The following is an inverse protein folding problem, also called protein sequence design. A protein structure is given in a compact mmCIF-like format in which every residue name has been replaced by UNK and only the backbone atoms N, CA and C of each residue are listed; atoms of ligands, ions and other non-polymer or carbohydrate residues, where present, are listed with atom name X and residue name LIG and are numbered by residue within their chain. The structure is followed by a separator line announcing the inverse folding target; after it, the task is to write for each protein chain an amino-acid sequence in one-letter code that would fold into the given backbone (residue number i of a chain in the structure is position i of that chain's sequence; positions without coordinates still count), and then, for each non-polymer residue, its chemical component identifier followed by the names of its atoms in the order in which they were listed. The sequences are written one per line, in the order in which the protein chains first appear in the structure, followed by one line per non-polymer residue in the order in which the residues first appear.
data_IF_728989065149
#
_entry.id   IF_728989065149
#
_cell.length_a   1.000
_cell.length_b   1.000
_cell.length_c   1.000
_cell.angle_alpha   90.00
_cell.angle_beta   90.00
_cell.angle_gamma   90.00
#
_symmetry.space_group_name_H-M   'P 1'
#
loop_
_entity.id
_entity.type
_entity.pdbx_description
1 polymer ?
#
# COMPACT_ATOMS: atom_id res chain seq x y z
N UNK A 1 -22.65 1.13 17.27
CA UNK A 1 -21.27 1.09 17.19
C UNK A 1 -20.64 1.14 15.80
N UNK A 2 -20.91 0.44 14.48
CA UNK A 2 -20.66 0.09 13.31
C UNK A 2 -20.86 1.18 12.81
N UNK A 3 -21.93 1.62 12.61
CA UNK A 3 -22.12 3.28 11.70
C UNK A 3 -21.38 4.65 12.41
N UNK A 4 -21.05 4.44 13.28
CA UNK A 4 -19.91 5.90 14.38
C UNK A 4 -18.78 5.65 13.73
N UNK A 5 -18.30 4.24 13.46
CA UNK A 5 -16.87 4.16 12.87
C UNK A 5 -16.62 4.14 11.51
N UNK A 6 -18.06 4.14 10.00
CA UNK A 6 -17.94 3.82 9.05
C UNK A 6 -17.97 5.51 8.77
N UNK A 7 -19.01 6.73 10.12
CA UNK A 7 -18.48 7.97 9.62
C UNK A 7 -17.49 8.28 9.64
N UNK A 8 -16.52 8.40 10.65
CA UNK A 8 -15.38 8.46 10.80
C UNK A 8 -14.51 8.26 9.51
N UNK A 9 -14.49 7.14 8.98
CA UNK A 9 -13.42 6.79 8.09
C UNK A 9 -14.21 7.78 7.09
N UNK A 10 -15.05 7.96 6.61
CA UNK A 10 -15.77 8.90 5.23
C UNK A 10 -14.95 10.43 5.86
N UNK A 11 -15.42 10.58 6.70
CA UNK A 11 -14.90 12.06 7.23
C UNK A 11 -13.32 12.53 6.81
N UNK A 12 -12.70 11.74 7.38
CA UNK A 12 -11.36 11.83 7.44
C UNK A 12 -10.57 12.11 5.97
N UNK A 13 -11.26 11.07 4.84
CA UNK A 13 -11.21 10.45 3.83
C UNK A 13 -11.53 11.87 2.79
N UNK A 14 -12.49 12.70 3.26
CA UNK A 14 -12.89 13.52 2.91
C UNK A 14 -12.36 15.35 3.26
N UNK A 15 -11.85 15.23 4.39
CA UNK A 15 -11.29 15.95 4.69
C UNK A 15 -9.31 15.97 4.02
N UNK A 16 -9.03 14.76 3.64
CA UNK A 16 -8.14 14.72 2.92
C UNK A 16 -8.00 15.13 1.51
N UNK A 17 -9.04 15.12 0.79
CA UNK A 17 -9.63 15.59 -0.19
C UNK A 17 -9.62 17.34 -0.63
N UNK A 18 -10.58 17.55 0.76
CA UNK A 18 -11.32 18.65 0.26
C UNK A 18 -10.51 19.95 1.25
N UNK A 19 -9.16 19.49 1.72
CA UNK A 19 -8.49 20.53 2.75
C UNK A 19 -9.01 21.59 3.41
N UNK A 20 -10.74 20.99 4.22
CA UNK A 20 -10.56 22.02 4.75
C UNK A 20 -11.10 22.09 6.12
N UNK A 21 -9.86 21.86 6.38
CA UNK A 21 -9.45 22.23 8.01
C UNK A 21 -7.94 22.51 8.10
N UNK A 22 -8.03 23.83 8.18
CA UNK A 22 -6.39 24.96 8.21
C UNK A 22 -6.50 24.95 9.33
N UNK A 23 -4.81 24.98 9.54
CA UNK A 23 -4.40 26.03 11.11
C UNK A 23 -3.38 26.43 10.49
N UNK A 24 -2.56 28.22 10.84
CA UNK A 24 -1.67 28.37 10.75
C UNK A 24 -0.38 27.91 12.14
N UNK A 25 0.62 27.69 11.87
CA UNK A 25 1.74 27.25 12.69
C UNK A 25 2.96 28.44 12.64
N UNK A 26 3.03 29.03 14.19
CA UNK A 26 3.66 30.40 14.55
C UNK A 26 4.79 29.82 15.55
N UNK A 27 6.04 29.69 15.84
CA UNK A 27 6.69 29.96 16.48
C UNK A 27 6.41 30.54 17.57
N UNK A 28 6.48 30.18 18.92
CA UNK A 28 6.39 31.07 20.53
C UNK A 28 7.57 31.18 20.99
N UNK A 29 8.62 29.88 21.18
CA UNK A 29 9.79 29.99 21.72
C UNK A 29 10.43 28.63 21.13
N UNK A 30 11.65 28.56 21.25
CA UNK A 30 12.49 27.80 20.86
C UNK A 30 12.15 25.81 20.91
N UNK A 31 10.73 25.81 21.64
CA UNK A 31 10.50 24.15 21.56
C UNK A 31 8.69 24.74 21.70
N UNK A 32 8.02 25.49 21.79
CA UNK A 32 6.57 26.01 21.10
C UNK A 32 6.14 26.02 20.33
N UNK A 33 5.13 26.22 19.80
CA UNK A 33 4.46 26.56 18.66
C UNK A 33 3.08 27.07 18.62
N UNK A 34 2.68 27.64 18.73
CA UNK A 34 1.58 28.10 18.38
C UNK A 34 0.34 27.65 17.44
N UNK A 35 -0.42 26.91 17.65
CA UNK A 35 -1.45 26.52 16.30
C UNK A 35 -2.76 27.31 16.49
N UNK A 36 -2.81 27.93 15.27
CA UNK A 36 -4.34 28.80 15.01
C UNK A 36 -5.25 28.23 14.03
N UNK A 37 -6.20 28.11 14.45
CA UNK A 37 -7.20 27.06 13.12
C UNK A 37 -7.93 28.79 12.43
N UNK A 38 -7.97 28.61 11.29
CA UNK A 38 -8.05 29.66 10.25
C UNK A 38 -9.48 28.82 10.06
N UNK A 39 -9.41 27.60 9.40
CA UNK A 39 -10.92 26.95 9.35
C UNK A 39 -10.83 25.59 9.66
N UNK A 40 -11.79 25.52 10.60
CA UNK A 40 -12.05 23.93 11.47
C UNK A 40 -12.01 24.29 12.75
N UNK A 41 -11.48 23.05 13.48
CA UNK A 41 -10.92 22.89 14.76
C UNK A 41 -10.34 21.76 15.09
N UNK A 42 -9.59 21.54 16.22
CA UNK A 42 -8.75 20.32 16.42
C UNK A 42 -10.22 18.80 16.68
N UNK A 43 -9.82 18.30 15.65
CA UNK A 43 -10.40 16.75 15.35
C UNK A 43 -9.75 15.69 15.42
N UNK A 44 -10.25 14.62 15.99
CA UNK A 44 -9.21 13.30 15.61
C UNK A 44 -9.74 12.31 15.08
N UNK A 45 -10.83 12.97 14.29
CA UNK A 45 -11.56 12.36 12.81
C UNK A 45 -11.33 13.05 11.97
N UNK A 46 -10.19 13.82 11.36
CA UNK A 46 -9.86 14.76 10.14
C UNK A 46 -8.31 15.31 10.16
N UNK A 47 -7.77 15.45 9.38
CA UNK A 47 -6.57 15.75 8.13
C UNK A 47 -6.74 17.37 8.68
N UNK A 48 -5.47 17.38 9.25
CA UNK A 48 -5.23 19.26 9.71
C UNK A 48 -4.35 19.68 8.41
N UNK A 49 -4.46 20.74 7.45
CA UNK A 49 -3.17 20.90 6.91
C UNK A 49 -3.05 22.55 7.34
N UNK A 50 -1.36 22.53 7.36
CA UNK A 50 -0.78 23.26 8.67
C UNK A 50 0.10 24.20 7.55
N UNK A 51 0.11 25.75 7.69
CA UNK A 51 0.81 26.71 7.14
C UNK A 51 1.37 27.30 7.89
N UNK A 52 2.67 27.69 7.40
CA UNK A 52 3.78 28.33 8.98
C UNK A 52 3.96 29.79 7.81
N UNK A 53 4.58 30.38 8.89
CA UNK A 53 5.15 31.92 8.19
C UNK A 53 6.02 31.79 7.36
N UNK A 54 7.04 30.67 6.92
CA UNK A 54 7.67 30.62 5.97
C UNK A 54 7.18 29.82 4.40
N UNK A 55 5.82 29.62 4.68
CA UNK A 55 4.98 28.80 3.70
C UNK A 55 5.17 27.75 2.96
N UNK A 56 5.83 27.15 4.16
CA UNK A 56 6.14 25.43 4.18
C UNK A 56 4.29 24.82 5.31
N UNK A 57 4.33 23.80 4.01
CA UNK A 57 2.61 23.32 4.14
C UNK A 57 3.43 21.85 4.93
N UNK A 58 2.19 21.57 6.26
CA UNK A 58 2.36 20.42 6.88
C UNK A 58 0.95 19.43 6.66
N UNK A 59 0.41 18.33 6.65
CA UNK A 59 -0.21 17.36 7.22
C UNK A 59 -0.38 16.66 8.58
N UNK A 60 -1.40 17.07 9.51
CA UNK A 60 -1.26 15.97 10.57
C UNK A 60 -2.53 15.26 9.90
N UNK A 61 -2.37 13.84 11.04
CA UNK A 61 -3.38 12.75 10.35
C UNK A 61 -3.28 12.26 11.60
N UNK A 62 -4.46 11.57 12.44
CA UNK A 62 -4.93 10.93 13.86
C UNK A 62 -3.54 9.66 13.42
N UNK A 63 -2.73 8.60 14.06
CA UNK A 63 -1.97 8.18 14.50
C UNK A 63 -2.90 6.76 13.72
N UNK A 64 -3.94 6.27 14.10
CA UNK A 64 -4.89 5.32 13.20
C UNK A 64 -5.56 5.72 12.00
N UNK A 65 -4.82 6.80 11.73
CA UNK A 65 -5.44 7.11 10.23
C UNK A 65 -4.39 6.62 9.06
N UNK A 66 -3.00 7.16 9.87
CA UNK A 66 -2.21 7.07 9.32
C UNK A 66 -1.38 5.70 8.79
N UNK A 67 -1.61 4.65 10.10
CA UNK A 67 -1.64 2.97 10.10
C UNK A 67 -2.31 2.63 9.11
N UNK A 68 -4.04 3.09 9.03
CA UNK A 68 -4.73 2.24 8.11
C UNK A 68 -4.60 3.07 6.58
N UNK A 69 -3.62 4.41 6.36
CA UNK A 69 -3.64 4.20 5.00
C UNK A 69 -1.88 3.51 4.68
N UNK A 70 -1.40 3.37 5.54
CA UNK A 70 -0.21 2.39 5.21
C UNK A 70 -0.32 1.01 5.13
N UNK A 71 -1.55 0.39 5.91
CA UNK A 71 -2.02 -0.73 5.74
C UNK A 71 -2.62 -0.71 4.46
N UNK A 72 -3.52 -0.18 3.94
CA UNK A 72 -4.05 -0.26 2.62
C UNK A 72 -2.80 0.06 1.79
N UNK A 73 -1.93 0.52 1.32
CA UNK A 73 -1.08 1.06 0.62
C UNK A 73 -0.29 -0.40 0.81
N UNK A 74 0.15 -0.75 1.76
CA UNK A 74 0.87 -2.48 1.60
C UNK A 74 0.06 -3.55 0.82
N UNK A 75 -1.58 -3.56 1.25
CA UNK A 75 -2.09 -4.44 0.71
C UNK A 75 -2.38 -4.42 -0.69
N UNK A 76 -2.40 -3.17 -0.98
CA UNK A 76 -2.63 -3.27 -2.46
C UNK A 76 -1.60 -3.43 -3.18
N UNK A 77 -0.26 -2.86 -2.81
CA UNK A 77 1.07 -3.06 -3.30
C UNK A 77 1.42 -5.19 -3.43
N UNK A 78 0.73 -5.36 -2.55
CA UNK A 78 0.75 -6.98 -2.89
C UNK A 78 -0.10 -7.84 -3.62
N UNK A 79 -1.22 -7.57 -3.61
CA UNK A 79 -2.09 -7.81 -4.99
C UNK A 79 -1.91 -7.23 -5.73
N UNK A 80 -1.27 -6.05 -6.18
CA UNK A 80 -0.42 -5.57 -7.42
C UNK A 80 1.13 -6.73 -7.92
N UNK A 81 1.37 -7.38 -7.33
CA UNK A 81 2.67 -7.81 -7.22
C UNK A 81 1.64 -9.61 -7.67
N UNK A 82 0.95 -10.05 -7.21
CA UNK A 82 0.30 -11.30 -7.27
C UNK A 82 -0.53 -11.19 -8.69
N UNK A 83 -1.38 -10.23 -9.09
CA UNK A 83 -1.26 -10.27 -10.12
C UNK A 83 -0.16 -10.07 -11.34
N UNK A 84 0.30 -9.20 -11.44
CA UNK A 84 1.96 -9.03 -12.63
C UNK A 84 1.96 -10.78 -12.11
N UNK A 85 2.22 -11.22 -11.53
CA UNK A 85 2.72 -12.28 -11.17
C UNK A 85 1.85 -13.64 -11.93
N UNK A 86 0.50 -13.43 -11.67
CA UNK A 86 -0.02 -14.20 -12.79
C UNK A 86 -0.16 -14.16 -14.37
N UNK A 87 0.05 -12.94 -14.68
CA UNK A 87 0.33 -12.70 -16.00
C UNK A 87 1.66 -13.57 -16.47
N UNK A 88 2.79 -12.99 -15.98
CA UNK A 88 3.94 -13.82 -15.96
C UNK A 88 4.02 -14.97 -16.01
N UNK A 89 3.08 -15.80 -15.10
CA UNK A 89 3.27 -17.43 -15.27
C UNK A 89 2.62 -17.79 -16.17
N UNK A 90 1.49 -17.11 -16.57
CA UNK A 90 0.52 -17.63 -17.53
C UNK A 90 0.99 -17.64 -18.99
N UNK A 91 2.01 -16.16 -19.30
CA UNK A 91 2.42 -17.04 -20.59
C UNK A 91 3.65 -17.64 -20.52
N UNK A 92 4.14 -18.11 -19.08
CA UNK A 92 5.30 -19.39 -19.37
C UNK A 92 4.50 -20.56 -19.72
N UNK A 93 3.32 -20.67 -19.85
CA UNK A 93 2.12 -22.17 -19.85
C UNK A 93 1.97 -22.69 -19.09
N UNK A 94 1.45 -22.77 -18.17
CA UNK A 94 1.56 -23.64 -17.37
C UNK A 94 0.49 -24.83 -17.22
N UNK A 95 0.68 -25.99 -16.55
CA UNK A 95 -0.37 -27.25 -17.00
C UNK A 95 -1.34 -27.11 -16.36
N UNK A 96 -1.42 -26.66 -15.41
CA UNK A 96 -2.88 -26.04 -14.19
C UNK A 96 -1.86 -24.59 -13.52
N UNK A 97 -2.84 -23.37 -14.28
CA UNK A 97 -2.88 -21.87 -13.38
C UNK A 97 -2.78 -21.48 -12.39
N UNK A 98 -3.63 -22.61 -11.30
CA UNK A 98 -4.11 -22.28 -10.01
C UNK A 98 -2.96 -22.82 -8.98
N UNK A 99 -2.84 -24.12 -9.44
CA UNK A 99 -1.66 -24.98 -9.06
C UNK A 99 -0.07 -24.63 -8.81
N UNK A 100 0.23 -23.68 -10.01
CA UNK A 100 1.41 -23.08 -10.12
C UNK A 100 1.23 -22.07 -9.50
N UNK A 101 0.05 -20.88 -9.51
CA UNK A 101 0.28 -20.13 -8.40
C UNK A 101 0.28 -19.98 -7.73
N UNK A 102 -0.35 -21.09 -6.28
CA UNK A 102 0.27 -21.91 -5.12
C UNK A 102 1.67 -21.79 -4.81
N UNK A 103 2.51 -22.34 -5.80
CA UNK A 103 3.91 -22.22 -5.55
C UNK A 103 4.22 -20.81 -6.05
N UNK A 104 4.18 -20.24 -6.75
CA UNK A 104 4.91 -18.80 -7.11
C UNK A 104 4.90 -17.78 -5.83
N UNK A 105 2.80 -18.07 -5.80
CA UNK A 105 3.10 -17.26 -4.47
C UNK A 105 4.00 -17.26 -2.81
N UNK A 106 3.94 -18.90 -2.96
CA UNK A 106 4.93 -19.54 -1.83
C UNK A 106 6.28 -18.86 -1.94
N UNK A 107 7.02 -19.13 -3.69
CA UNK A 107 8.34 -18.34 -3.61
C UNK A 107 8.10 -16.84 -3.59
N UNK A 108 7.00 -15.88 -3.83
CA UNK A 108 6.84 -14.38 -3.06
C UNK A 108 7.62 -14.61 -2.04
N UNK A 109 6.51 -14.87 -1.13
CA UNK A 109 6.47 -14.43 0.26
C UNK A 109 7.58 -14.91 0.64
N UNK A 110 8.90 -15.48 0.62
CA UNK A 110 10.18 -16.06 0.45
C UNK A 110 10.75 -14.38 0.87
N UNK A 111 10.31 -13.44 -0.37
CA UNK A 111 11.15 -12.37 -0.30
C UNK A 111 10.37 -11.30 0.68
N UNK A 112 9.59 -11.60 1.79
CA UNK A 112 9.06 -10.86 2.48
C UNK A 112 10.15 -10.42 3.70
N UNK A 113 10.14 -9.05 3.91
CA UNK A 113 11.26 -8.40 4.86
C UNK A 113 10.73 -8.23 6.18
N UNK A 114 11.14 -8.17 7.55
CA UNK A 114 10.90 -8.64 8.67
C UNK A 114 9.66 -7.80 9.19
N UNK A 115 10.18 -6.36 8.14
CA UNK A 115 8.86 -5.84 8.36
C UNK A 115 7.57 -5.89 8.02
N UNK A 116 7.48 -7.37 7.50
CA UNK A 116 6.34 -7.34 6.90
C UNK A 116 5.92 -7.19 5.55
N UNK A 117 6.62 -5.81 4.70
CA UNK A 117 6.46 -6.09 3.58
C UNK A 117 7.17 -6.87 2.68
N UNK A 118 6.45 -6.67 1.19
CA UNK A 118 6.92 -7.62 0.32
C UNK A 118 7.84 -6.18 -0.55
N UNK A 119 8.78 -6.37 -0.96
CA UNK A 119 9.83 -5.56 -1.76
C UNK A 119 9.69 -5.37 -3.25
N UNK A 120 9.87 -4.32 -3.37
CA UNK A 120 10.03 -3.79 -5.14
C UNK A 120 10.55 -5.18 -5.82
N UNK A 121 9.80 -6.28 -6.68
CA UNK A 121 10.33 -7.27 -6.95
C UNK A 121 10.68 -7.38 -8.06
N UNK A 122 11.64 -7.77 -9.11
CA UNK A 122 11.45 -7.81 -10.65
C UNK A 122 10.31 -9.64 -11.08
N UNK A 123 8.84 -9.38 -11.24
CA UNK A 123 8.19 -10.00 -11.22
C UNK A 123 8.13 -11.35 -12.71
N UNK A 124 8.97 -10.51 -13.58
CA UNK A 124 9.26 -11.39 -14.31
C UNK A 124 10.44 -12.66 -14.41
N UNK A 125 11.75 -11.64 -13.60
CA UNK A 125 12.28 -12.69 -13.35
C UNK A 125 11.89 -14.00 -12.58
N UNK A 126 11.22 -13.59 -11.16
CA UNK A 126 10.97 -14.63 -10.39
C UNK A 126 9.99 -15.53 -11.22
N UNK A 127 8.54 -15.36 -12.17
CA UNK A 127 8.17 -16.26 -13.24
C UNK A 127 9.13 -16.82 -13.47
N UNK A 128 10.39 -16.27 -14.02
CA UNK A 128 11.53 -17.22 -15.27
C UNK A 128 12.06 -18.15 -14.27
N UNK A 129 12.34 -18.06 -12.93
CA UNK A 129 12.84 -18.75 -11.95
C UNK A 129 12.22 -20.05 -11.50
N UNK A 130 10.99 -19.65 -11.19
CA UNK A 130 9.84 -20.65 -11.20
C UNK A 130 9.62 -21.69 -11.69
N UNK A 131 10.01 -21.48 -12.84
CA UNK A 131 9.65 -22.46 -14.35
C UNK A 131 10.72 -23.23 -14.48
N UNK A 132 11.85 -22.72 -14.15
CA UNK A 132 13.58 -23.14 -14.26
C UNK A 132 13.40 -24.31 -12.99
N UNK A 133 12.93 -23.98 -11.75
CA UNK A 133 12.83 -24.74 -9.98
C UNK A 133 11.54 -25.43 -10.37
N UNK A 134 10.81 -25.45 -11.15
CA UNK A 134 9.41 -25.96 -11.10
C UNK A 134 8.98 -26.44 -11.91
N UNK A 135 9.68 -27.25 -13.31
CA UNK A 135 9.67 -27.26 -14.64
C UNK A 135 8.50 -28.06 -15.24
N UNK A 136 8.14 -29.53 -13.94
CA UNK A 136 6.70 -30.33 -13.85
C UNK A 136 5.48 -28.93 -14.01
N UNK A 137 5.75 -28.07 -13.57
CA UNK A 137 4.27 -27.28 -13.41
C UNK A 137 4.15 -26.96 -14.58
N UNK A 138 4.94 -26.94 -15.84
CA UNK A 138 4.95 -25.79 -17.22
C UNK A 138 4.88 -27.33 -18.17
N UNK A 139 3.97 -26.57 -19.54
CA UNK A 139 4.15 -27.10 -20.54
C UNK A 139 5.73 -27.49 -21.24
N UNK A 140 5.81 -28.86 -21.26
CA UNK A 140 7.15 -29.06 -22.23
C UNK A 140 7.33 -29.13 -23.81
N UNK A 141 7.43 -27.93 -24.54
CA UNK A 141 7.07 -28.02 -25.83
C UNK A 141 7.81 -28.98 -26.21
N UNK A 142 9.17 -29.86 -26.12
CA UNK A 142 9.61 -30.67 -26.43
C UNK A 142 9.17 -31.96 -26.58
N UNK A 143 8.47 -32.46 -25.50
CA UNK A 143 7.25 -33.61 -25.52
C UNK A 143 5.80 -33.45 -26.55
N UNK A 144 5.66 -32.58 -27.34
CA UNK A 144 4.78 -32.34 -28.19
C UNK A 144 4.63 -32.67 -29.56
N UNK A 145 6.22 -32.56 -30.05
CA UNK A 145 6.26 -33.32 -31.03
C UNK A 145 6.87 -34.65 -31.60
N UNK A 146 7.03 -35.59 -30.80
CA UNK A 146 7.13 -37.05 -30.86
C UNK A 146 6.24 -38.07 -31.40
#
# INVERSE_FOLDING_TARGET
MAKQAKQKKHDLVSSLHNASNVAYLAPLDDNKWLLEFVAGKLKSNEAWFLKTEDNKEFVVLPQNALNNLLGHLRISHEEKLKILLRYEIKDLMPIDIEDTMVVAIHELEKHRQEDGNLPMINIKNLAQEIKINYPNLFLQLDNLFH
#
